data_IF_872467031818
#
_entry.id   IF_872467031818
#
_cell.length_a   1.000
_cell.length_b   1.000
_cell.length_c   1.000
_cell.angle_alpha   90.00
_cell.angle_beta   90.00
_cell.angle_gamma   90.00
#
_symmetry.space_group_name_H-M   'P 1'
#
loop_
_entity.id
_entity.type
_entity.pdbx_description
1 polymer ?
#
# COMPACT_ATOMS: atom_id res chain seq x y z
N UNK A 1 41.61 47.99 22.50
CA UNK A 1 41.03 47.08 22.94
C UNK A 1 40.30 46.59 21.46
N UNK A 2 40.86 45.30 21.41
CA UNK A 2 40.72 44.58 19.67
C UNK A 2 39.06 43.42 20.62
N UNK A 3 37.93 44.09 19.78
CA UNK A 3 37.28 43.36 19.93
C UNK A 3 37.51 41.76 18.88
N UNK A 4 36.96 41.03 19.85
CA UNK A 4 36.77 39.66 18.93
C UNK A 4 35.49 39.56 18.67
N UNK A 5 35.03 38.80 17.41
CA UNK A 5 33.68 38.73 17.14
C UNK A 5 34.09 37.24 16.41
N UNK A 6 33.32 36.70 17.73
CA UNK A 6 32.47 35.06 17.67
C UNK A 6 31.61 34.93 16.72
N UNK A 7 31.94 34.07 15.43
CA UNK A 7 30.65 33.63 14.41
C UNK A 7 30.28 32.41 14.94
N UNK A 8 29.15 32.19 15.55
CA UNK A 8 28.54 30.90 15.60
C UNK A 8 28.24 30.30 14.04
N UNK A 9 28.75 29.36 13.69
CA UNK A 9 28.69 28.75 12.61
C UNK A 9 27.65 27.51 13.47
N UNK A 10 26.39 27.61 12.45
CA UNK A 10 25.01 26.84 12.56
C UNK A 10 25.72 25.70 11.35
N UNK A 11 25.94 24.60 12.22
CA UNK A 11 26.53 23.41 11.41
C UNK A 11 24.56 22.37 11.01
N UNK A 12 24.05 22.84 10.09
CA UNK A 12 22.74 22.01 9.97
C UNK A 12 23.15 20.62 9.89
N UNK A 13 22.92 19.82 11.21
CA UNK A 13 23.16 18.30 10.25
C UNK A 13 21.81 17.86 9.84
N UNK A 14 21.65 17.68 8.33
CA UNK A 14 21.04 16.81 7.77
C UNK A 14 20.81 15.66 7.85
N UNK A 15 20.11 15.11 8.68
CA UNK A 15 19.68 13.76 8.90
C UNK A 15 19.53 13.27 7.76
N UNK A 16 20.22 12.54 6.90
CA UNK A 16 19.83 11.55 5.90
C UNK A 16 18.69 10.78 5.85
N UNK A 17 17.39 10.61 6.15
CA UNK A 17 16.43 9.53 6.21
C UNK A 17 16.17 8.83 5.08
N UNK A 18 15.70 8.01 4.80
CA UNK A 18 15.29 6.67 4.12
C UNK A 18 14.51 7.59 3.09
N UNK A 19 14.55 8.12 1.60
CA UNK A 19 13.96 8.99 0.87
C UNK A 19 12.73 8.07 0.44
N UNK A 20 11.11 7.90 1.10
CA UNK A 20 10.48 7.37 0.90
C UNK A 20 9.63 7.98 -0.70
N UNK A 21 9.19 7.59 -1.62
CA UNK A 21 8.14 7.64 -2.69
C UNK A 21 7.00 6.97 -2.79
N UNK A 22 5.88 7.33 -3.55
CA UNK A 22 4.96 6.94 -3.28
C UNK A 22 4.50 7.20 -5.16
N UNK A 23 4.11 6.13 -5.83
CA UNK A 23 4.05 5.54 -7.09
C UNK A 23 2.48 4.48 -7.37
N UNK A 24 1.90 5.77 -8.39
CA UNK A 24 0.21 4.83 -8.59
C UNK A 24 1.16 3.84 -9.75
N UNK A 25 -0.13 2.87 -9.27
CA UNK A 25 0.01 1.47 -10.22
C UNK A 25 -0.59 1.88 -11.41
N UNK A 26 -0.27 1.50 -12.54
CA UNK A 26 -0.76 1.23 -13.96
C UNK A 26 -2.13 0.72 -14.24
N UNK A 27 -1.99 -0.19 -13.27
CA UNK A 27 -2.94 -1.29 -13.40
C UNK A 27 -3.60 -1.33 -12.15
N UNK A 28 -4.58 -2.06 -11.73
CA UNK A 28 -5.81 -1.30 -12.02
C UNK A 28 -6.13 0.09 -12.50
N UNK A 29 -6.80 0.47 -13.63
CA UNK A 29 -7.05 1.78 -14.02
C UNK A 29 -7.38 2.93 -12.95
N UNK A 30 -7.10 4.15 -12.68
CA UNK A 30 -8.06 4.63 -12.17
C UNK A 30 -9.14 5.06 -12.83
N UNK A 31 -10.21 5.18 -12.39
CA UNK A 31 -11.77 5.26 -13.01
C UNK A 31 -12.02 6.62 -13.21
N UNK A 32 -11.61 7.42 -13.61
CA UNK A 32 -11.42 8.98 -13.64
C UNK A 32 -13.18 9.36 -12.96
N UNK A 33 -13.96 9.00 -12.18
CA UNK A 33 -15.18 9.41 -11.50
C UNK A 33 -15.36 8.98 -10.36
N UNK A 34 -14.06 7.86 -9.86
CA UNK A 34 -14.29 7.33 -8.32
C UNK A 34 -12.76 6.89 -7.80
N UNK A 35 -12.84 6.32 -7.01
CA UNK A 35 -11.91 5.86 -6.49
C UNK A 35 -11.83 4.44 -5.89
N UNK A 36 -10.65 4.09 -5.44
CA UNK A 36 -10.68 2.84 -4.56
C UNK A 36 -10.52 2.98 -3.37
N UNK A 37 -12.10 2.36 -2.34
CA UNK A 37 -11.85 2.81 -1.09
C UNK A 37 -11.11 2.03 -0.32
N UNK A 38 -10.42 0.97 -0.40
CA UNK A 38 -9.60 -0.04 0.14
C UNK A 38 -8.80 -0.76 -0.69
N UNK A 39 -7.68 -1.17 0.30
CA UNK A 39 -6.73 -2.18 -0.02
C UNK A 39 -5.78 -2.92 1.05
N UNK A 40 -6.17 -4.28 0.75
CA UNK A 40 -5.12 -5.36 2.08
C UNK A 40 -4.56 -6.37 1.34
N UNK A 41 -3.12 -6.17 1.89
CA UNK A 41 -2.43 -7.10 1.82
C UNK A 41 -1.78 -8.19 2.80
N UNK A 42 -1.78 -9.70 2.60
CA UNK A 42 -1.60 -10.88 3.68
C UNK A 42 -0.12 -10.60 3.49
N UNK A 43 0.72 -10.10 2.42
CA UNK A 43 2.15 -10.23 2.88
C UNK A 43 2.82 -9.45 1.93
N UNK A 44 3.85 -9.29 1.00
CA UNK A 44 4.80 -8.29 0.25
C UNK A 44 4.14 -8.63 -1.21
N UNK A 45 3.51 -9.86 -1.85
CA UNK A 45 3.02 -9.88 -2.98
C UNK A 45 1.75 -10.29 -3.17
N UNK A 46 1.03 -10.99 -1.91
CA UNK A 46 -0.68 -11.34 -1.87
C UNK A 46 -1.13 -10.44 -1.25
N UNK A 47 -2.23 -9.67 -2.23
CA UNK A 47 -3.38 -8.42 -2.38
C UNK A 47 -4.39 -8.34 -2.89
N UNK A 48 -5.25 -7.88 -2.47
CA UNK A 48 -6.44 -7.15 -3.23
C UNK A 48 -6.92 -5.48 -2.58
N UNK A 49 -8.00 -5.59 -3.54
CA UNK A 49 -8.29 -3.87 -3.62
C UNK A 49 -9.78 -3.70 -4.29
N UNK A 50 -10.60 -3.14 -3.51
CA UNK A 50 -12.09 -3.12 -3.43
C UNK A 50 -11.95 -1.37 -4.14
N UNK A 51 -12.69 -1.14 -5.15
CA UNK A 51 -13.33 -0.13 -6.11
C UNK A 51 -14.26 0.54 -5.43
N UNK A 52 -14.95 1.50 -4.94
CA UNK A 52 -16.14 1.98 -4.38
C UNK A 52 -17.22 2.36 -5.21
N UNK A 53 -17.85 3.10 -5.97
CA UNK A 53 -18.59 3.11 -6.87
C UNK A 53 -18.57 2.21 -8.66
N UNK A 54 -19.98 2.02 -8.89
CA UNK A 54 -19.77 1.11 -10.24
C UNK A 54 -18.73 -0.59 -9.61
N UNK A 55 -18.67 -0.71 -8.33
CA UNK A 55 -17.61 -2.09 -7.71
C UNK A 55 -17.24 -3.09 -8.42
N UNK A 56 -15.77 -2.76 -8.30
CA UNK A 56 -15.20 -3.84 -8.75
C UNK A 56 -13.66 -4.62 -7.43
N UNK A 57 -13.58 -5.74 -7.64
CA UNK A 57 -12.52 -6.27 -6.76
C UNK A 57 -11.62 -6.74 -7.77
N UNK A 58 -10.33 -6.27 -7.30
CA UNK A 58 -9.35 -6.47 -7.92
C UNK A 58 -7.87 -7.51 -7.14
N UNK A 59 -7.34 -8.43 -7.44
CA UNK A 59 -6.65 -9.45 -6.77
C UNK A 59 -5.27 -9.27 -7.68
N UNK A 60 -3.80 -9.51 -6.75
CA UNK A 60 -2.42 -9.03 -7.53
C UNK A 60 -2.03 -10.65 -6.41
N UNK A 61 -0.76 -11.27 -6.97
CA UNK A 61 -0.33 -11.88 -6.45
C UNK A 61 1.18 -12.00 -7.08
N UNK A 62 1.72 -10.96 -7.03
CA UNK A 62 3.07 -10.40 -7.54
C UNK A 62 3.41 -8.56 -6.92
N UNK A 63 2.42 -8.47 -5.86
CA UNK A 63 2.88 -7.07 -5.06
C UNK A 63 2.26 -6.01 -6.04
N UNK A 64 1.24 -6.07 -6.32
CA UNK A 64 0.66 -5.00 -7.46
C UNK A 64 1.32 -4.75 -8.69
N UNK A 65 1.88 -5.66 -8.95
CA UNK A 65 2.94 -5.17 -11.09
C UNK A 65 1.77 -6.04 -11.62
N UNK A 66 1.15 -6.59 -11.54
CA UNK A 66 -0.08 -7.28 -12.07
C UNK A 66 -1.38 -7.23 -11.12
N UNK A 67 -2.68 -6.95 -11.79
CA UNK A 67 -4.04 -6.97 -10.97
C UNK A 67 -4.87 -7.96 -12.18
N UNK A 68 -5.85 -8.68 -11.49
CA UNK A 68 -6.71 -9.06 -12.15
C UNK A 68 -7.84 -9.13 -11.65
N UNK A 69 -9.19 -8.43 -11.84
CA UNK A 69 -10.43 -8.16 -11.59
C UNK A 69 -11.29 -9.62 -11.56
N UNK A 70 -11.84 -9.59 -9.96
CA UNK A 70 -12.43 -10.87 -9.70
C UNK A 70 -14.00 -10.90 -9.94
N UNK A 71 -14.56 -11.82 -10.04
CA UNK A 71 -15.81 -11.83 -9.84
C UNK A 71 -16.91 -11.92 -8.53
N UNK A 72 -17.48 -10.79 -9.20
CA UNK A 72 -18.58 -10.87 -7.50
C UNK A 72 -20.18 -10.86 -7.69
N UNK A 73 -20.40 -11.89 -6.94
CA UNK A 73 -21.92 -12.78 -7.88
C UNK A 73 -23.23 -11.72 -6.90
N UNK A 74 -24.24 -11.47 -8.12
CA UNK A 74 -25.10 -10.12 -7.62
C UNK A 74 -24.47 -8.92 -7.36
N UNK A 75 -23.78 -8.51 -8.57
CA UNK A 75 -22.43 -6.95 -8.02
C UNK A 75 -22.91 -6.09 -8.59
N UNK A 76 -24.35 -6.05 -9.26
CA UNK A 76 -24.95 -5.11 -10.19
C UNK A 76 -24.74 -3.55 -9.64
N UNK A 77 -23.68 -2.95 -10.01
CA UNK A 77 -23.81 -1.49 -9.23
C UNK A 77 -23.73 -1.21 -7.53
N UNK A 78 -22.82 -2.09 -6.95
CA UNK A 78 -22.15 -2.22 -5.59
C UNK A 78 -21.59 -0.85 -5.08
N UNK A 79 -21.46 -0.21 -4.35
CA UNK A 79 -20.05 0.30 -3.77
C UNK A 79 -19.37 -0.09 -2.33
N UNK A 80 -18.24 -1.01 -3.38
CA UNK A 80 -17.77 -1.52 -2.55
C UNK A 80 -16.59 -0.85 -1.08
N UNK A 81 -16.65 -0.79 0.19
CA UNK A 81 -16.52 -0.22 0.94
C UNK A 81 -14.88 -0.78 1.84
N UNK A 82 -15.03 -1.64 1.69
CA UNK A 82 -13.82 -2.43 2.34
C UNK A 82 -13.35 -3.55 1.79
N UNK A 83 -12.33 -4.62 1.92
CA UNK A 83 -11.55 -5.24 2.08
C UNK A 83 -11.01 -6.07 2.83
N UNK A 84 -11.20 -7.35 3.92
CA UNK A 84 -10.33 -7.90 4.24
C UNK A 84 -10.22 -9.19 4.72
N UNK A 85 -9.25 -9.61 4.66
CA UNK A 85 -8.98 -11.23 5.03
C UNK A 85 -8.20 -11.97 6.17
N UNK A 86 -9.18 -12.95 6.37
CA UNK A 86 -8.26 -13.47 7.88
C UNK A 86 -7.43 -14.66 7.18
N UNK A 87 -7.31 -15.19 6.22
CA UNK A 87 -6.11 -16.14 5.54
C UNK A 87 -6.17 -16.37 3.90
N UNK A 88 -5.35 -16.77 2.88
CA UNK A 88 -5.31 -16.51 1.46
C UNK A 88 -6.40 -17.35 1.29
N UNK A 89 -7.70 -17.19 1.97
CA UNK A 89 -8.88 -17.95 1.21
C UNK A 89 -9.76 -17.31 1.68
N UNK A 90 -10.11 -17.09 2.61
CA UNK A 90 -11.08 -17.11 3.33
C UNK A 90 -10.85 -15.04 3.64
N UNK A 91 -12.12 -14.14 3.17
CA UNK A 91 -12.26 -12.91 2.99
C UNK A 91 -13.17 -12.15 2.91
N UNK A 92 -13.41 -10.94 3.19
CA UNK A 92 -14.53 -10.43 3.20
C UNK A 92 -14.42 -9.10 2.97
N UNK A 93 -15.92 -8.42 2.31
CA UNK A 93 -16.36 -7.49 1.37
C UNK A 93 -17.32 -7.02 2.07
N UNK A 94 -17.06 -5.65 2.34
CA UNK A 94 -18.23 -4.65 2.65
C UNK A 94 -18.50 -3.91 2.05
N UNK A 95 -19.95 -3.49 1.85
CA UNK A 95 -20.18 -2.15 0.97
C UNK A 95 -21.54 -1.26 1.78
N UNK A 96 -21.41 -0.37 1.07
CA UNK A 96 -22.82 0.76 1.43
C UNK A 96 -24.06 0.65 1.02
N UNK A 97 -24.39 -0.39 0.75
CA UNK A 97 -25.64 -0.67 -0.37
C UNK A 97 -26.34 -2.19 0.55
N UNK A 98 -26.64 -2.59 1.64
CA UNK A 98 -27.35 -3.80 1.91
C UNK A 98 -26.61 -4.65 1.21
N UNK A 99 -25.48 -5.01 0.94
CA UNK A 99 -24.72 -6.35 1.03
C UNK A 99 -23.26 -5.90 1.99
N UNK A 100 -23.05 -7.45 2.32
CA UNK A 100 -22.17 -8.06 2.36
C UNK A 100 -21.29 -9.74 2.15
N UNK A 101 -20.00 -9.42 1.39
CA UNK A 101 -19.66 -10.84 0.68
C UNK A 101 -18.53 -11.51 1.52
N UNK A 102 -18.54 -12.75 1.07
CA UNK A 102 -17.73 -13.82 2.00
C UNK A 102 -16.77 -14.57 0.74
N UNK A 103 -15.75 -14.53 0.85
CA UNK A 103 -15.07 -15.57 -0.33
C UNK A 103 -14.30 -16.92 0.63
N UNK A 104 -14.23 -17.96 0.08
CA UNK A 104 -13.49 -19.20 0.49
C UNK A 104 -12.70 -19.69 -0.58
N UNK A 105 -12.47 -18.71 -1.13
CA UNK A 105 -11.32 -19.47 -2.62
C UNK A 105 -10.58 -18.14 -2.84
N UNK A 106 -10.25 -17.03 -1.78
CA UNK A 106 -9.17 -16.29 -2.31
C UNK A 106 -9.78 -15.32 -3.04
N UNK A 107 -10.67 -14.79 -3.09
CA UNK A 107 -11.49 -13.88 -3.37
C UNK A 107 -11.90 -14.10 -4.99
N UNK A 108 -11.39 -15.54 -5.74
CA UNK A 108 -11.43 -16.07 -7.07
C UNK A 108 -13.57 -16.01 -7.75
N UNK A 109 -14.10 -15.96 -6.10
CA UNK A 109 -15.69 -16.16 -6.22
C UNK A 109 -15.64 -15.45 -4.79
N UNK A 110 -17.14 -14.74 -4.68
CA UNK A 110 -17.75 -14.22 -3.61
C UNK A 110 -19.05 -14.39 -3.68
N UNK A 111 -19.32 -14.76 -2.26
CA UNK A 111 -20.86 -15.04 -2.38
C UNK A 111 -21.34 -13.94 -0.86
N UNK A 112 -22.60 -13.43 -1.48
CA UNK A 112 -23.74 -12.90 -0.21
C UNK A 112 -23.90 -13.82 1.07
N UNK A 113 -23.38 -13.11 2.06
CA UNK A 113 -23.88 -13.18 3.52
C UNK A 113 -25.23 -12.86 3.73
N UNK A 114 -26.04 -13.92 4.38
CA UNK A 114 -27.26 -13.53 4.20
C UNK A 114 -28.35 -13.80 5.70
N UNK A 115 -27.01 -14.63 7.17
CA UNK A 115 -27.27 -15.11 8.23
C UNK A 115 -26.90 -14.29 9.16
N UNK A 116 -27.16 -12.74 9.32
CA UNK A 116 -26.72 -11.85 9.98
C UNK A 116 -28.42 -10.92 10.62
N UNK A 117 -28.92 -10.97 11.63
CA UNK A 117 -30.43 -10.22 12.05
C UNK A 117 -29.84 -9.27 13.22
N UNK A 118 -30.30 -8.04 13.22
CA UNK A 118 -30.96 -7.61 12.03
C UNK A 118 -29.74 -7.65 10.76
N UNK A 119 -30.23 -7.59 9.71
CA UNK A 119 -29.02 -7.57 8.32
C UNK A 119 -28.17 -6.07 8.57
N UNK A 120 -27.35 -6.35 8.67
CA UNK A 120 -26.25 -4.56 7.99
C UNK A 120 -26.53 -4.17 7.03
N UNK A 121 -26.97 -2.87 6.62
CA UNK A 121 -26.97 -1.40 5.83
C UNK A 121 -25.98 -1.35 5.07
N UNK A 122 -24.79 -1.40 6.42
CA UNK A 122 -23.91 -0.98 5.09
C UNK A 122 -22.52 -1.62 6.32
N UNK A 123 -21.23 -1.61 5.63
CA UNK A 123 -20.00 -1.83 6.64
C UNK A 123 -18.96 -1.04 5.88
N UNK A 124 -18.48 0.04 6.98
CA UNK A 124 -17.28 0.50 7.00
C UNK A 124 -16.27 0.56 7.37
N UNK A 125 -15.96 -0.55 8.35
CA UNK A 125 -14.39 -1.27 9.01
C UNK A 125 -14.74 -2.64 9.17
N UNK A 126 -13.45 -3.07 8.34
CA UNK A 126 -13.41 -5.10 8.90
C UNK A 126 -12.36 -4.49 9.64
N UNK A 127 -12.21 -6.25 10.34
CA UNK A 127 -10.89 -6.80 10.64
C UNK A 127 -10.97 -8.00 11.14
N UNK A 128 -10.06 -8.75 10.89
CA UNK A 128 -9.70 -10.18 11.35
C UNK A 128 -8.43 -10.25 12.11
N UNK A 129 -9.40 -11.16 13.41
CA UNK A 129 -8.17 -11.29 14.51
C UNK A 129 -8.00 -12.75 14.64
N UNK A 130 -6.94 -12.89 15.65
CA UNK A 130 -6.62 -14.41 15.18
C UNK A 130 -6.80 -15.72 14.08
N UNK A 131 -7.35 -16.67 14.46
CA UNK A 131 -7.34 -17.55 13.47
C UNK A 131 -9.03 -17.86 12.94
N UNK A 132 -10.09 -17.57 13.51
CA UNK A 132 -11.07 -17.70 13.17
C UNK A 132 -12.20 -15.75 13.45
N UNK A 133 -11.51 -15.09 14.31
CA UNK A 133 -12.29 -14.06 14.69
C UNK A 133 -12.35 -13.13 13.19
N UNK A 134 -13.68 -12.58 13.26
CA UNK A 134 -14.57 -11.12 12.24
C UNK A 134 -14.84 -10.45 12.76
N UNK A 135 -14.76 -8.79 12.61
CA UNK A 135 -15.50 -7.85 13.34
C UNK A 135 -15.40 -7.17 11.83
N UNK A 136 -17.05 -6.27 11.97
CA UNK A 136 -17.47 -5.51 11.13
C UNK A 136 -17.87 -4.12 11.86
N UNK A 137 -18.23 -3.30 11.36
CA UNK A 137 -18.95 -2.02 11.86
C UNK A 137 -19.84 -1.30 11.16
N UNK A 138 -20.86 -0.47 11.11
CA UNK A 138 -21.62 0.55 10.36
C UNK A 138 -21.02 1.10 9.60
N UNK A 139 -21.78 2.30 9.17
CA UNK A 139 -21.33 3.29 8.67
C UNK A 139 -21.03 4.73 9.32
N UNK A 140 -21.33 5.90 8.24
CA UNK A 140 -20.64 6.76 8.63
C UNK A 140 -22.68 7.48 9.46
N UNK A 141 -23.53 6.41 8.84
CA UNK A 141 -24.65 7.42 8.77
C UNK A 141 -25.28 5.78 10.10
N UNK A 142 -26.20 6.48 10.59
CA UNK A 142 -27.19 5.79 12.54
C UNK A 142 -27.81 4.43 11.28
N UNK A 143 -27.88 3.50 11.93
CA UNK A 143 -27.68 2.90 13.72
C UNK A 143 -25.97 2.57 13.75
N UNK A 144 -25.54 2.89 14.55
CA UNK A 144 -23.97 2.57 15.31
C UNK A 144 -24.46 0.43 15.34
N UNK A 145 -23.77 0.09 14.96
CA UNK A 145 -23.27 -1.52 15.24
C UNK A 145 -21.91 -1.88 14.61
N UNK A 146 -22.01 -3.03 15.59
CA UNK A 146 -21.13 -4.15 14.62
C UNK A 146 -21.40 -5.24 14.99
N UNK A 147 -20.97 -6.26 13.69
CA UNK A 147 -20.92 -8.13 13.39
C UNK A 147 -19.60 -8.05 14.20
N UNK A 148 -20.05 -9.71 14.51
CA UNK A 148 -18.32 -10.63 14.74
C UNK A 148 -18.91 -11.36 14.89
N UNK A 149 -17.75 -12.31 13.84
CA UNK A 149 -17.98 -14.31 14.30
C UNK A 149 -17.01 -14.80 14.75
N UNK A 150 -16.65 -15.63 14.96
CA UNK A 150 -15.50 -16.37 16.06
C UNK A 150 -15.79 -17.61 15.15
N UNK A 151 -16.12 -18.11 13.81
CA UNK A 151 -16.30 -19.37 13.45
C UNK A 151 -15.45 -19.18 11.65
N UNK A 152 -15.05 -18.02 11.75
CA UNK A 152 -14.01 -17.58 10.24
C UNK A 152 -15.83 -17.64 9.47
N UNK A 153 -16.39 -16.41 10.17
CA UNK A 153 -17.62 -15.98 8.90
C UNK A 153 -18.41 -17.35 8.84
N UNK A 154 -18.63 -18.43 9.43
CA UNK A 154 -19.58 -19.13 9.10
C UNK A 154 -21.12 -18.69 9.80
N UNK A 155 -21.34 -18.24 11.33
CA UNK A 155 -21.96 -17.37 12.13
C UNK A 155 -21.89 -16.34 11.98
N UNK A 156 -22.83 -15.32 12.56
CA UNK A 156 -22.80 -13.76 12.92
C UNK A 156 -23.40 -13.69 13.87
N UNK A 157 -22.85 -12.45 15.23
CA UNK A 157 -23.59 -11.75 16.15
C UNK A 157 -23.70 -10.35 15.90
N UNK A 158 -25.02 -9.78 15.98
CA UNK A 158 -24.90 -8.18 15.62
C UNK A 158 -25.11 -7.47 17.12
N UNK A 159 -24.56 -6.99 17.25
CA UNK A 159 -24.43 -6.06 18.69
C UNK A 159 -24.41 -4.88 18.20
N UNK A 160 -25.87 -4.10 18.78
CA UNK A 160 -26.14 -2.45 18.76
C UNK A 160 -25.59 -1.99 19.51
N UNK A 161 -24.60 -1.04 18.71
CA UNK A 161 -23.85 -0.18 19.76
C UNK A 161 -24.27 1.00 19.74
N UNK A 162 -26.11 1.74 19.57
CA UNK A 162 -26.66 2.90 19.18
C UNK A 162 -26.30 3.34 20.89
N UNK A 163 -26.29 2.67 21.86
CA UNK A 163 -25.82 3.31 23.60
C UNK A 163 -24.63 3.80 24.14
N UNK A 164 -23.66 3.80 23.00
CA UNK A 164 -22.05 4.54 22.50
C UNK A 164 -22.09 5.24 21.61
N UNK A 165 -22.69 5.24 20.74
CA UNK A 165 -22.53 5.92 19.61
C UNK A 165 -23.24 6.06 18.29
N UNK A 166 -23.32 6.98 17.61
CA UNK A 166 -24.28 7.03 16.30
C UNK A 166 -23.80 6.62 15.22
N UNK A 167 -22.81 6.31 14.87
CA UNK A 167 -21.95 5.97 14.02
C UNK A 167 -20.84 5.40 14.18
N UNK A 168 -20.32 4.52 13.56
CA UNK A 168 -19.02 3.51 13.86
C UNK A 168 -18.69 3.12 11.97
N UNK A 169 -16.65 3.39 11.82
CA UNK A 169 -16.59 4.02 10.77
C UNK A 169 -15.38 3.03 10.27
N UNK A 170 -14.71 2.78 11.49
CA UNK A 170 -13.89 1.91 11.66
C UNK A 170 -13.65 0.60 12.77
N UNK A 171 -12.87 -0.43 12.72
CA UNK A 171 -12.49 -1.42 13.95
C UNK A 171 -11.00 -1.76 13.79
N UNK A 172 -10.37 -1.99 14.20
CA UNK A 172 -9.08 -2.65 14.34
C UNK A 172 -8.95 -3.54 15.59
N UNK A 173 -8.21 -4.16 15.55
CA UNK A 173 -8.03 -5.14 17.27
C UNK A 173 -6.55 -5.41 16.99
N UNK A 174 -6.04 -5.89 18.51
CA UNK A 174 -4.33 -5.95 18.61
C UNK A 174 -4.72 -7.38 18.88
N UNK A 175 -5.61 -8.08 19.35
CA UNK A 175 -5.30 -9.11 19.63
C UNK A 175 -7.56 -9.75 19.93
N UNK A 176 -7.73 -11.11 20.46
CA UNK A 176 -8.99 -11.38 20.56
C UNK A 176 -9.54 -10.36 21.41
N UNK A 177 -9.00 -10.39 22.49
CA UNK A 177 -9.88 -9.41 23.21
C UNK A 177 -9.87 -7.74 23.05
N UNK A 178 -8.86 -7.20 23.29
CA UNK A 178 -8.39 -5.76 23.06
C UNK A 178 -8.28 -5.40 21.57
N UNK A 179 -9.21 -4.08 21.71
CA UNK A 179 -10.00 -4.00 20.04
C UNK A 179 -10.56 -2.19 20.30
N UNK A 180 -10.33 -1.55 19.22
CA UNK A 180 -11.04 -0.29 19.23
C UNK A 180 -11.83 -0.06 17.63
N UNK A 181 -13.06 1.02 18.22
CA UNK A 181 -14.34 1.04 17.30
C UNK A 181 -14.21 2.34 17.39
N UNK A 182 -14.13 2.97 16.19
CA UNK A 182 -14.25 4.27 16.09
C UNK A 182 -15.44 5.15 15.05
N UNK A 183 -15.97 6.52 15.22
CA UNK A 183 -16.98 7.14 14.52
C UNK A 183 -17.02 8.54 14.88
N UNK A 184 -18.41 8.45 15.07
CA UNK A 184 -19.13 9.58 16.09
C UNK A 184 -20.02 9.97 16.91
N UNK A 185 -20.65 10.48 17.80
CA UNK A 185 -21.62 10.81 18.12
C UNK A 185 -22.55 12.03 18.38
N UNK A 186 -23.53 12.58 18.83
CA UNK A 186 -24.15 13.67 19.10
C UNK A 186 -22.86 15.04 19.23
N UNK A 187 -21.75 14.75 20.12
CA UNK A 187 -21.03 15.89 20.85
C UNK A 187 -19.43 15.55 19.70
N UNK A 188 -19.41 14.79 18.82
CA UNK A 188 -18.33 14.18 17.74
C UNK A 188 -17.87 13.29 17.56
N UNK A 189 -16.45 13.29 17.33
CA UNK A 189 -15.57 12.54 16.98
C UNK A 189 -15.36 11.31 18.16
N UNK A 190 -15.23 9.85 18.35
CA UNK A 190 -15.45 8.97 19.34
C UNK A 190 -14.31 7.79 18.93
N UNK A 191 -13.70 7.49 20.03
CA UNK A 191 -13.08 6.15 20.07
C UNK A 191 -13.89 5.25 20.98
N UNK A 192 -14.38 3.93 21.04
CA UNK A 192 -14.55 3.02 21.54
C UNK A 192 -13.11 2.17 22.11
N UNK A 193 -13.57 1.38 23.45
CA UNK A 193 -12.25 0.15 23.54
C UNK A 193 -12.63 -0.71 24.15
N UNK A 194 -12.98 -1.84 23.51
CA UNK A 194 -12.89 -3.15 24.37
C UNK A 194 -11.27 -3.62 24.99
N UNK A 195 -11.46 -4.57 26.05
CA UNK A 195 -10.67 -5.55 26.72
C UNK A 195 -11.01 -6.98 27.03
N UNK A 196 -12.22 -7.20 26.01
CA UNK A 196 -13.15 -8.84 26.30
C UNK A 196 -13.38 -8.91 25.03
N UNK A 197 -13.03 -8.51 23.79
CA UNK A 197 -13.48 -8.76 22.77
C UNK A 197 -14.83 -8.49 21.90
N UNK A 198 -15.22 -7.43 22.57
CA UNK A 198 -16.13 -7.08 22.37
C UNK A 198 -17.45 -7.10 23.09
N UNK A 199 -16.91 -7.81 24.28
CA UNK A 199 -18.65 -8.02 24.87
C UNK A 199 -19.27 -6.80 25.71
N UNK A 200 -18.16 -6.07 26.34
CA UNK A 200 -18.40 -4.56 26.74
C UNK A 200 -17.57 -3.61 25.92
N UNK A 201 -17.84 -2.19 26.13
CA UNK A 201 -17.15 -1.12 25.11
C UNK A 201 -16.99 0.22 26.06
N UNK A 202 -16.04 0.90 26.09
CA UNK A 202 -15.90 2.00 27.15
C UNK A 202 -15.24 3.47 25.71
N UNK A 203 -16.20 4.67 25.85
CA UNK A 203 -15.19 5.29 25.53
C UNK A 203 -14.19 5.86 26.38
N UNK A 204 -13.18 5.70 25.01
CA UNK A 204 -11.51 6.80 25.18
C UNK A 204 -11.42 7.97 25.21
N UNK A 205 -12.37 8.06 23.66
CA UNK A 205 -12.48 9.47 23.31
C UNK A 205 -13.46 10.07 22.88
N UNK A 206 -13.73 11.68 23.11
CA UNK A 206 -14.46 12.07 22.47
C UNK A 206 -13.78 13.89 22.15
N UNK A 207 -14.08 13.94 20.90
CA UNK A 207 -13.64 15.90 20.30
C UNK A 207 -14.31 16.78 21.11
N UNK A 208 -15.11 16.61 21.37
CA UNK A 208 -16.25 17.88 21.58
C UNK A 208 -16.54 18.46 20.60
N UNK A 209 -16.18 18.20 19.31
CA UNK A 209 -17.10 19.02 18.61
C UNK A 209 -18.09 18.97 17.24
N UNK A 210 -18.89 18.74 17.39
CA UNK A 210 -20.07 18.31 16.17
C UNK A 210 -19.84 17.93 15.04
N UNK A 211 -19.82 17.09 14.32
CA UNK A 211 -20.06 16.55 13.08
C UNK A 211 -18.48 15.66 12.45
N UNK A 212 -17.43 16.07 13.52
CA UNK A 212 -16.29 15.58 13.07
C UNK A 212 -16.27 13.81 13.29
N UNK A 213 -15.65 13.21 12.56
CA UNK A 213 -15.14 11.91 12.85
C UNK A 213 -14.23 10.93 13.04
N UNK A 214 -13.58 9.95 13.79
CA UNK A 214 -12.50 9.27 13.61
C UNK A 214 -12.76 8.23 12.39
N UNK A 215 -11.95 8.66 11.43
CA UNK A 215 -12.17 8.13 10.01
C UNK A 215 -11.66 6.62 9.70
N UNK A 216 -10.30 7.04 10.17
CA UNK A 216 -9.37 5.61 10.02
C UNK A 216 -8.40 5.43 11.13
N UNK A 217 -7.95 4.31 11.60
CA UNK A 217 -7.06 4.49 12.51
C UNK A 217 -6.18 3.20 12.03
N UNK A 218 -4.58 3.32 12.89
CA UNK A 218 -3.76 2.75 12.21
C UNK A 218 -2.75 2.28 13.75
N UNK A 219 -2.44 0.76 14.11
CA UNK A 219 -2.03 0.53 15.09
C UNK A 219 -0.58 0.19 14.65
N UNK A 220 -0.03 1.02 14.62
CA UNK A 220 1.64 1.19 14.68
C UNK A 220 2.23 0.11 15.00
N UNK A 221 2.22 -0.21 16.06
CA UNK A 221 2.25 -1.07 17.62
C UNK A 221 1.61 -1.40 18.39
N UNK A 222 1.37 -2.71 19.40
CA UNK A 222 0.67 -2.91 20.38
C UNK A 222 0.23 -1.70 21.51
N UNK A 223 0.77 -0.28 20.93
CA UNK A 223 0.72 1.05 21.96
C UNK A 223 0.61 2.04 21.00
N UNK A 224 1.01 2.09 20.11
CA UNK A 224 0.94 3.35 19.39
C UNK A 224 -0.25 3.44 18.36
N UNK A 225 -1.13 4.48 18.16
CA UNK A 225 -2.29 4.24 17.91
C UNK A 225 -2.68 5.94 17.23
N UNK A 226 -2.57 5.72 15.70
CA UNK A 226 -2.95 7.34 14.49
C UNK A 226 -4.35 7.05 14.19
N UNK A 227 -4.88 8.05 14.29
CA UNK A 227 -6.03 8.31 13.53
C UNK A 227 -6.22 9.71 12.65
N UNK A 228 -7.15 9.14 11.69
CA UNK A 228 -7.35 10.45 10.74
C UNK A 228 -9.04 10.91 11.86
N UNK A 229 -8.74 12.25 11.91
CA UNK A 229 -10.46 12.65 11.89
C UNK A 229 -10.67 13.71 11.38
N UNK A 230 -12.10 13.08 10.19
CA UNK A 230 -12.49 13.88 8.94
C UNK A 230 -13.35 14.86 10.59
N UNK A 231 -13.15 16.22 9.85
CA UNK A 231 -14.07 17.31 9.43
C UNK A 231 -15.05 18.70 9.17
N UNK A 232 -15.80 18.99 9.14
CA UNK A 232 -16.50 19.88 8.42
C UNK A 232 -16.16 21.45 8.31
N UNK A 233 -15.81 22.01 6.98
CA UNK A 233 -15.43 23.58 7.47
C UNK A 233 -16.21 24.31 8.32
N UNK A 234 -16.22 25.41 8.99
CA UNK A 234 -14.47 26.15 9.12
C UNK A 234 -13.33 24.73 10.00
N UNK A 235 -13.44 24.20 10.06
CA UNK A 235 -13.04 23.10 11.43
C UNK A 235 -12.15 22.64 10.12
N UNK A 236 -10.57 22.42 10.38
CA UNK A 236 -9.77 21.36 9.77
C UNK A 236 -9.87 20.12 10.38
N UNK A 237 -9.49 18.60 9.44
CA UNK A 237 -9.41 17.38 9.92
C UNK A 237 -8.19 17.96 10.88
N UNK A 238 -7.84 16.35 11.61
CA UNK A 238 -6.66 15.91 12.21
C UNK A 238 -6.38 15.13 12.33
N UNK A 239 -4.81 15.07 12.99
CA UNK A 239 -4.15 13.82 13.23
C UNK A 239 -4.68 13.91 14.79
N UNK A 240 -5.14 12.13 15.05
CA UNK A 240 -5.17 12.32 16.36
C UNK A 240 -4.52 10.70 16.85
N UNK A 241 -3.46 10.70 18.02
CA UNK A 241 -2.40 9.94 18.42
C UNK A 241 -2.78 9.36 19.87
N UNK A 242 -2.28 8.52 20.25
CA UNK A 242 -2.03 7.77 21.53
C UNK A 242 -0.42 7.40 21.50
N UNK A 243 0.15 7.32 22.53
CA UNK A 243 1.45 6.29 22.98
C UNK A 243 1.24 5.79 23.50
N UNK A 244 0.40 5.07 24.65
CA UNK A 244 -0.18 4.52 25.60
C UNK A 244 -1.16 3.23 25.61
N UNK A 245 -1.06 3.16 24.05
CA UNK A 245 -2.95 2.07 23.91
C UNK A 245 -3.86 2.50 24.05
N UNK A 246 -4.37 3.99 23.97
CA UNK A 246 -5.18 4.42 23.66
C UNK A 246 -5.25 5.20 25.08
N UNK A 247 -4.80 5.28 26.48
CA UNK A 247 -5.03 5.85 27.68
C UNK A 247 -5.11 7.55 27.63
N UNK A 248 -4.29 7.57 26.92
CA UNK A 248 -3.78 9.39 26.74
C UNK A 248 -4.08 9.70 25.26
N UNK A 249 -4.90 10.91 25.01
CA UNK A 249 -4.58 11.30 23.08
C UNK A 249 -4.16 12.64 23.23
N UNK A 250 -3.90 13.62 21.95
CA UNK A 250 -3.16 14.16 21.40
C UNK A 250 -3.97 14.65 20.09
N UNK A 251 -4.22 15.49 19.46
CA UNK A 251 -4.19 15.76 18.96
C UNK A 251 -3.71 16.89 17.65
N UNK A 252 -3.65 17.03 16.82
CA UNK A 252 -2.57 18.40 15.84
C UNK A 252 -3.69 18.29 14.45
N UNK A 253 -3.41 19.90 14.18
CA UNK A 253 -4.56 20.01 12.92
C UNK A 253 -3.60 19.46 11.81
N UNK A 254 -4.59 19.15 10.60
CA UNK A 254 -4.42 18.55 9.67
C UNK A 254 -5.24 19.77 8.11
N UNK A 255 -3.95 20.14 7.54
CA UNK A 255 -4.17 21.23 6.49
C UNK A 255 -5.95 20.85 5.89
N UNK A 256 -6.03 19.45 5.24
CA UNK A 256 -7.34 19.15 4.98
C UNK A 256 -9.10 19.19 5.84
N UNK A 257 -9.98 19.70 5.47
CA UNK A 257 -10.84 19.29 6.60
C UNK A 257 -11.03 17.81 6.52
N UNK A 258 -11.57 17.23 5.07
CA UNK A 258 -12.04 16.03 4.82
C UNK A 258 -10.72 14.75 5.10
N UNK A 259 -10.26 14.74 6.07
CA UNK A 259 -8.87 13.81 5.94
C UNK A 259 -9.33 12.30 6.65
N UNK A 260 -8.92 11.37 5.33
CA UNK A 260 -9.17 9.91 5.78
C UNK A 260 -8.48 9.02 6.48
N UNK A 261 -7.15 9.16 5.25
CA UNK A 261 -6.62 8.34 5.45
C UNK A 261 -5.11 8.99 6.56
N UNK A 262 -4.67 7.97 6.99
CA UNK A 262 -3.27 7.88 8.09
C UNK A 262 -2.46 7.01 7.90
N UNK A 263 -1.37 7.16 8.41
CA UNK A 263 -0.25 5.93 7.89
C UNK A 263 1.23 6.45 8.55
N UNK A 264 1.73 5.95 10.01
CA UNK A 264 2.83 6.36 10.14
C UNK A 264 3.95 5.18 10.16
N UNK A 265 5.14 5.19 9.87
CA UNK A 265 6.43 4.21 9.97
C UNK A 265 6.88 4.43 11.42
N UNK A 266 7.31 5.30 12.18
CA UNK A 266 7.21 5.89 13.50
C UNK A 266 6.58 6.93 13.85
N UNK A 267 7.10 7.25 15.06
CA UNK A 267 6.11 8.42 16.37
C UNK A 267 6.59 9.55 15.34
N UNK A 268 6.82 10.17 14.22
CA UNK A 268 7.28 11.20 13.68
C UNK A 268 7.04 11.25 12.44
N UNK A 269 7.40 10.37 11.80
CA UNK A 269 7.39 10.15 10.00
C UNK A 269 5.97 9.16 9.63
N UNK A 270 5.36 9.92 9.08
CA UNK A 270 4.16 8.82 8.53
C UNK A 270 3.02 10.08 7.49
N UNK A 271 1.96 9.57 7.32
CA UNK A 271 1.23 10.12 5.56
C UNK A 271 0.03 10.25 6.38
N UNK A 272 -0.84 11.27 5.47
CA UNK A 272 -2.04 11.57 5.85
C UNK A 272 -2.59 12.26 4.51
N UNK A 273 -3.86 11.97 4.27
CA UNK A 273 -4.57 12.47 3.12
C UNK A 273 -5.67 11.93 3.21
N UNK A 274 -7.37 13.46 2.32
CA UNK A 274 -8.59 13.08 2.19
C UNK A 274 -9.37 13.31 1.02
N UNK A 275 -10.27 13.84 1.17
CA UNK A 275 -11.15 13.83 0.33
C UNK A 275 -10.79 15.13 -0.97
N UNK A 276 -9.94 15.95 -0.79
CA UNK A 276 -9.56 17.33 -1.69
C UNK A 276 -8.20 17.08 -1.90
N UNK A 277 -7.42 15.77 -0.75
CA UNK A 277 -5.66 16.05 -1.07
C UNK A 277 -5.21 14.71 -1.77
N UNK A 278 -3.95 14.79 -1.78
CA UNK A 278 -3.57 13.35 -2.15
C UNK A 278 -2.34 13.13 -0.36
N UNK A 279 -1.17 12.61 -0.74
CA UNK A 279 -0.71 12.64 0.57
C UNK A 279 -0.09 13.65 1.12
N UNK A 280 -0.03 14.05 2.34
CA UNK A 280 0.67 14.88 2.94
C UNK A 280 1.55 13.92 3.80
N UNK A 281 2.93 14.72 3.95
CA UNK A 281 4.11 13.75 4.77
C UNK A 281 4.78 14.99 6.05
N UNK A 282 4.55 14.23 6.98
CA UNK A 282 5.46 14.77 8.11
C UNK A 282 6.59 14.42 8.47
N UNK A 283 7.72 14.68 9.26
CA UNK A 283 8.97 14.18 9.81
C UNK A 283 9.09 14.63 11.27
N UNK A 284 7.93 14.94 11.61
CA UNK A 284 7.95 15.56 13.40
C UNK A 284 6.77 15.12 14.22
N UNK A 285 5.76 14.10 13.64
CA UNK A 285 4.87 13.53 14.21
C UNK A 285 3.65 14.51 14.03
N UNK A 286 3.50 15.10 13.07
CA UNK A 286 2.32 16.13 12.52
C UNK A 286 2.20 17.71 12.99
N UNK A 287 3.31 18.36 13.37
CA UNK A 287 3.73 19.84 13.76
C UNK A 287 3.36 20.18 12.61
N UNK A 288 3.88 19.66 11.80
CA UNK A 288 4.28 20.19 9.90
C UNK A 288 3.72 19.05 9.07
N UNK A 289 3.11 19.96 7.82
CA UNK A 289 2.63 18.69 6.60
C UNK A 289 3.58 19.23 5.39
N UNK A 290 3.59 18.13 4.55
CA UNK A 290 4.16 18.58 3.42
C UNK A 290 3.46 17.92 2.21
N UNK A 291 3.10 18.70 1.41
CA UNK A 291 2.11 18.46 0.07
C UNK A 291 3.16 17.82 -1.18
N UNK A 292 3.11 16.19 -1.05
CA UNK A 292 4.11 15.71 -1.75
C UNK A 292 3.68 15.74 -3.52
N UNK A 293 2.62 16.21 -3.85
CA UNK A 293 2.02 16.46 -5.02
C UNK A 293 1.65 14.94 -5.72
N UNK A 294 1.66 13.66 -4.83
CA UNK A 294 0.85 12.99 -5.40
C UNK A 294 -0.52 12.12 -4.58
N UNK A 295 -0.88 11.23 -5.91
CA UNK A 295 -2.15 10.92 -5.21
C UNK A 295 -3.67 12.14 -4.92
N UNK A 296 -4.76 11.64 -4.39
CA UNK A 296 -5.73 12.16 -4.58
C UNK A 296 -7.13 11.43 -3.88
N UNK A 297 -7.98 12.15 -3.08
CA UNK A 297 -9.00 11.36 -2.62
C UNK A 297 -9.02 9.92 -1.96
N UNK A 298 -7.23 10.21 -0.96
CA UNK A 298 -7.31 8.71 -0.37
C UNK A 298 -8.16 8.06 0.99
N UNK A 299 -8.23 7.11 1.17
CA UNK A 299 -9.22 6.63 2.10
C UNK A 299 -8.34 5.36 2.87
N UNK A 300 -7.57 4.74 2.65
CA UNK A 300 -6.62 4.14 3.18
C UNK A 300 -5.08 4.32 3.10
N UNK A 301 -4.21 3.79 3.87
CA UNK A 301 -2.77 3.48 3.78
C UNK A 301 -2.91 2.03 4.34
N UNK A 302 -2.15 1.33 3.89
CA UNK A 302 -2.20 -0.50 4.47
C UNK A 302 -0.64 -0.40 4.33
N UNK A 303 0.15 -0.73 5.77
CA UNK A 303 1.17 -1.54 5.68
C UNK A 303 1.32 -2.48 5.96
N UNK A 304 2.40 -3.27 4.93
CA UNK A 304 2.96 -4.52 4.97
C UNK A 304 4.09 -5.11 5.99
N UNK A 305 4.68 -3.59 6.24
CA UNK A 305 5.96 -3.25 6.83
C UNK A 305 6.71 -2.19 6.63
N UNK A 306 7.54 -1.72 7.33
CA UNK A 306 8.38 -0.15 6.96
C UNK A 306 8.94 0.18 5.75
N UNK A 307 8.48 -1.21 4.83
CA UNK A 307 9.36 -0.34 4.03
C UNK A 307 8.43 -0.79 2.63
N UNK A 308 7.28 -1.38 3.15
CA UNK A 308 6.59 -1.65 1.77
C UNK A 308 4.54 -1.12 2.35
N UNK A 309 4.34 -0.32 1.95
CA UNK A 309 3.01 -0.01 2.13
C UNK A 309 2.46 0.02 0.70
N UNK A 310 1.06 -0.20 0.39
CA UNK A 310 0.04 0.54 -0.66
C UNK A 310 -1.00 1.48 -0.12
N UNK A 311 -1.58 1.99 -0.85
CA UNK A 311 -2.61 3.05 -0.24
C UNK A 311 -3.82 2.93 -1.40
N UNK A 312 -5.25 3.34 -0.91
CA UNK A 312 -6.39 3.38 -2.05
C UNK A 312 -7.03 5.22 -1.82
N UNK A 313 -6.61 5.03 -3.09
CA UNK A 313 -7.70 6.53 -3.25
C UNK A 313 -8.33 6.75 -4.64
N UNK A 314 -7.89 7.85 -5.80
CA UNK A 314 -8.18 8.01 -7.25
C UNK A 314 -7.68 6.99 -8.13
N UNK A 315 -6.66 6.42 -7.28
CA UNK A 315 -5.53 4.97 -7.96
C UNK A 315 -5.09 4.08 -6.49
N UNK A 316 -4.40 2.99 -6.93
CA UNK A 316 -3.62 2.25 -5.93
C UNK A 316 -2.32 2.90 -6.01
N UNK A 317 -1.44 2.75 -4.79
CA UNK A 317 -0.26 3.43 -4.67
C UNK A 317 0.64 2.29 -4.08
N UNK A 318 1.64 2.29 -4.65
CA UNK A 318 2.66 1.41 -3.96
C UNK A 318 3.68 2.76 -3.14
N UNK A 319 3.76 2.56 -2.03
CA UNK A 319 5.06 3.35 -1.60
C UNK A 319 6.64 2.24 -1.28
N UNK A 320 7.55 2.87 -1.78
CA UNK A 320 8.80 2.51 -1.79
C UNK A 320 9.93 3.24 -0.87
N UNK A 321 10.53 2.27 0.09
CA UNK A 321 12.11 2.82 0.59
C UNK A 321 12.97 3.17 -0.52
N UNK A 322 13.52 4.42 -0.72
CA UNK A 322 14.65 4.60 -1.66
C UNK A 322 15.70 4.09 -0.44
N UNK A 323 16.69 3.11 -1.44
CA UNK A 323 17.62 2.89 -0.89
C UNK A 323 18.95 4.51 -0.95
N UNK A 324 19.65 4.47 -0.45
CA UNK A 324 20.66 5.58 -0.20
C UNK A 324 22.00 5.09 -1.72
N UNK A 325 21.19 5.36 -3.32
CA UNK A 325 21.85 4.84 -4.22
C UNK A 325 21.76 6.32 -4.64
N UNK A 326 22.44 6.65 -6.09
CA UNK A 326 22.19 7.76 -7.00
C UNK A 326 21.37 7.54 -7.63
N UNK A 327 19.95 8.34 -7.78
CA UNK A 327 19.16 8.29 -8.21
C UNK A 327 18.72 7.61 -9.66
N UNK A 328 18.11 6.54 -9.34
CA UNK A 328 17.11 6.05 -10.61
C UNK A 328 16.01 6.68 -11.05
N UNK A 329 16.50 7.37 -12.39
CA UNK A 329 15.49 8.06 -13.02
C UNK A 329 14.65 7.30 -13.43
N UNK A 330 13.00 7.33 -12.94
CA UNK A 330 12.32 6.13 -12.97
C UNK A 330 12.33 5.31 -14.36
N UNK A 331 12.13 4.41 -14.64
CA UNK A 331 11.71 3.31 -15.81
C UNK A 331 9.76 3.02 -15.78
N UNK A 332 9.92 4.11 -16.62
CA UNK A 332 8.52 4.42 -17.70
C UNK A 332 8.65 3.49 -18.22
N UNK A 333 10.11 2.53 -18.81
CA UNK A 333 9.76 1.98 -20.19
C UNK A 333 9.78 0.29 -19.50
N UNK A 334 9.19 -0.63 -18.96
CA UNK A 334 9.12 -1.99 -18.91
C UNK A 334 10.43 -1.95 -20.19
N UNK A 335 11.75 -2.74 -19.57
CA UNK A 335 12.81 -2.77 -19.77
C UNK A 335 12.44 -3.74 -21.06
N UNK A 336 12.75 -3.14 -22.03
CA UNK A 336 12.73 -4.02 -23.25
C UNK A 336 14.06 -4.74 -23.38
N UNK A 337 14.77 -5.70 -22.74
CA UNK A 337 16.13 -6.65 -22.86
C UNK A 337 16.22 -6.79 -24.38
N UNK A 338 17.29 -5.90 -24.54
CA UNK A 338 17.83 -6.73 -26.32
C UNK A 338 18.04 -8.07 -26.35
N UNK A 339 17.62 -8.76 -26.90
CA UNK A 339 17.57 -9.93 -27.13
C UNK A 339 18.47 -10.44 -28.05
N UNK A 340 19.21 -11.13 -27.28
CA UNK A 340 20.50 -11.93 -27.43
C UNK A 340 20.59 -13.15 -26.75
N UNK A 341 21.04 -14.32 -28.27
CA UNK A 341 21.13 -15.72 -28.16
C UNK A 341 22.79 -16.09 -28.41
N UNK A 342 23.36 -16.64 -27.55
CA UNK A 342 24.86 -17.54 -27.95
C UNK A 342 24.04 -19.29 -28.21
N UNK A 343 24.83 -19.42 -29.62
CA UNK A 343 24.78 -20.26 -29.88
C UNK A 343 25.84 -21.02 -30.96
N UNK A 344 26.46 -22.10 -30.28
CA UNK A 344 25.85 -22.85 -29.38
C UNK A 344 26.38 -22.59 -27.85
N UNK A 345 26.00 -22.85 -26.77
CA UNK A 345 26.11 -22.99 -25.42
C UNK A 345 25.84 -24.31 -24.36
N UNK A 346 27.06 -24.72 -24.68
CA UNK A 346 28.55 -24.42 -24.56
C UNK A 346 29.17 -24.03 -25.73
N UNK A 347 29.94 -23.31 -25.56
CA UNK A 347 30.89 -22.33 -26.65
C UNK A 347 32.00 -23.34 -26.91
N UNK A 348 32.31 -23.45 -28.53
CA UNK A 348 33.68 -23.88 -28.64
C UNK A 348 35.07 -23.07 -28.86
N UNK A 349 35.65 -23.12 -29.87
CA UNK A 349 36.67 -22.16 -30.17
C UNK A 349 36.68 -20.10 -30.91
N UNK A 350 34.83 -20.52 -31.02
CA UNK A 350 34.37 -19.53 -31.27
C UNK A 350 33.11 -19.53 -30.90
N UNK A 351 32.62 -17.62 -29.91
CA UNK A 351 31.42 -17.30 -29.55
C UNK A 351 31.05 -16.77 -30.71
N UNK A 352 29.42 -17.05 -31.12
CA UNK A 352 28.09 -16.80 -31.49
C UNK A 352 27.29 -15.72 -30.78
N UNK A 353 26.74 -14.70 -31.49
CA UNK A 353 25.59 -13.72 -31.14
C UNK A 353 24.69 -13.19 -31.99
N UNK A 354 23.91 -14.22 -31.86
CA UNK A 354 22.52 -13.27 -32.61
C UNK A 354 22.00 -12.10 -31.80
N UNK A 355 21.70 -11.40 -31.92
CA UNK A 355 21.31 -9.86 -31.35
C UNK A 355 20.20 -9.24 -32.28
N UNK A 356 18.85 -9.31 -31.62
CA UNK A 356 17.77 -8.18 -32.63
C UNK A 356 17.91 -7.00 -32.26
N UNK A 357 17.81 -6.03 -32.60
CA UNK A 357 17.45 -4.76 -32.24
C UNK A 357 16.62 -3.80 -32.76
N UNK A 358 15.58 -3.50 -31.92
CA UNK A 358 14.69 -3.03 -32.14
C UNK A 358 14.63 -1.38 -33.41
N UNK A 359 16.05 -0.31 -33.38
CA UNK A 359 15.83 0.73 -33.66
C UNK A 359 18.00 0.71 -33.93
N UNK A 360 18.17 1.95 -34.01
CA UNK A 360 19.82 1.78 -34.23
C UNK A 360 20.09 2.10 -32.68
N UNK A 361 21.17 1.49 -32.68
CA UNK A 361 22.24 0.89 -31.50
C UNK A 361 23.17 1.11 -31.26
N UNK A 362 24.19 1.10 -30.07
CA UNK A 362 25.72 0.30 -30.14
C UNK A 362 24.94 -0.74 -29.12
N UNK A 363 26.45 -1.75 -29.13
CA UNK A 363 26.87 -2.64 -28.56
C UNK A 363 28.42 -2.97 -28.06
N UNK A 364 28.27 -3.20 -26.80
CA UNK A 364 29.42 -3.32 -26.21
C UNK A 364 29.50 -5.04 -24.79
N UNK A 365 30.33 -5.71 -25.30
CA UNK A 365 29.91 -6.50 -24.72
C UNK A 365 31.28 -6.91 -24.11
N UNK A 366 31.32 -6.89 -22.45
CA UNK A 366 32.47 -7.59 -21.90
C UNK A 366 32.61 -8.61 -21.26
N UNK A 367 33.71 -9.35 -21.03
CA UNK A 367 33.63 -10.79 -20.77
C UNK A 367 34.35 -11.01 -19.53
N UNK A 368 33.81 -11.81 -18.66
CA UNK A 368 34.20 -11.63 -17.17
C UNK A 368 34.33 -13.30 -16.74
N UNK A 369 34.81 -13.91 -15.61
CA UNK A 369 35.45 -14.93 -15.44
C UNK A 369 33.87 -14.92 -14.52
N UNK A 370 33.57 -16.13 -14.23
CA UNK A 370 32.28 -16.50 -13.00
C UNK A 370 32.45 -16.28 -11.68
N UNK A 371 33.95 -15.42 -11.18
CA UNK A 371 33.64 -15.00 -9.87
C UNK A 371 33.35 -13.50 -10.16
N UNK A 372 33.63 -12.70 -10.94
CA UNK A 372 33.00 -11.63 -11.20
C UNK A 372 34.04 -10.44 -11.78
N UNK A 373 35.34 -11.70 -11.78
CA UNK A 373 36.36 -10.79 -12.69
C UNK A 373 36.45 -9.88 -14.24
N UNK A 374 36.25 -8.86 -14.40
CA UNK A 374 37.03 -8.32 -16.01
C UNK A 374 37.88 -8.72 -16.72
N UNK A 375 37.58 -9.47 -17.46
CA UNK A 375 38.74 -9.79 -18.40
C UNK A 375 38.95 -9.02 -19.58
N UNK A 376 37.94 -8.32 -20.25
CA UNK A 376 38.15 -7.69 -21.76
C UNK A 376 37.00 -7.10 -22.04
N UNK A 377 36.84 -6.00 -22.83
CA UNK A 377 35.83 -5.89 -24.17
C UNK A 377 36.45 -6.82 -25.35
N UNK A 378 34.97 -7.87 -25.72
CA UNK A 378 35.13 -8.48 -26.57
C UNK A 378 34.53 -8.37 -28.21
N UNK A 379 33.76 -7.47 -28.03
CA UNK A 379 32.93 -6.84 -28.89
C UNK A 379 32.29 -5.38 -28.68
N UNK A 380 32.80 -4.33 -29.61
CA UNK A 380 32.17 -3.22 -29.62
C UNK A 380 31.22 -2.70 -31.01
N UNK A 381 30.26 -2.39 -31.52
CA UNK A 381 29.73 -1.89 -32.78
C UNK A 381 28.31 -0.94 -32.51
N UNK A 382 28.78 -0.31 -33.59
CA UNK A 382 27.75 0.32 -33.74
C UNK A 382 26.80 0.20 -35.00
N UNK A 383 25.24 0.58 -34.45
CA UNK A 383 24.01 -0.23 -35.18
C UNK A 383 23.15 1.02 -35.50
N UNK A 384 23.30 0.70 -37.27
CA UNK A 384 22.56 2.22 -37.72
C UNK A 384 21.04 1.92 -37.93
N UNK A 385 20.90 0.77 -37.74
CA UNK A 385 19.27 0.40 -38.01
C UNK A 385 18.39 -1.02 -37.59
N UNK A 386 17.35 -0.64 -37.27
CA UNK A 386 16.79 -2.35 -36.75
C UNK A 386 16.99 -3.84 -37.44
N UNK A 387 17.14 -4.71 -36.91
CA UNK A 387 17.36 -5.92 -37.47
C UNK A 387 17.79 -6.91 -36.68
N UNK A 388 18.18 -7.88 -36.95
CA UNK A 388 19.07 -9.39 -36.83
C UNK A 388 20.50 -8.93 -37.07
N UNK A 389 21.40 -8.66 -35.92
CA UNK A 389 23.06 -8.72 -36.56
C UNK A 389 23.89 -10.09 -35.54
N UNK A 390 24.57 -10.95 -36.48
CA UNK A 390 25.53 -11.82 -35.77
C UNK A 390 26.75 -11.71 -35.91
N UNK A 391 27.24 -12.07 -34.96
CA UNK A 391 28.92 -11.60 -34.53
C UNK A 391 29.01 -13.20 -34.33
N UNK A 392 30.39 -13.01 -34.64
CA UNK A 392 31.48 -14.32 -34.61
C UNK A 392 32.88 -14.20 -33.74
N UNK A 393 33.00 -14.27 -32.59
CA UNK A 393 34.32 -14.21 -32.36
C UNK A 393 35.06 -15.35 -32.11
N UNK A 394 36.84 -15.34 -31.77
CA UNK A 394 37.23 -16.15 -31.32
C UNK A 394 37.18 -16.45 -29.73
N UNK A 395 37.19 -17.38 -28.97
CA UNK A 395 36.95 -17.87 -28.18
C UNK A 395 37.94 -18.90 -27.33
N UNK A 396 39.15 -18.39 -27.19
CA UNK A 396 40.08 -19.41 -26.87
C UNK A 396 40.76 -19.08 -25.60
N UNK A 397 39.58 -19.37 -24.45
CA UNK A 397 39.89 -19.41 -23.06
C UNK A 397 39.62 -20.50 -22.28
N UNK A 398 40.42 -20.93 -21.53
CA UNK A 398 40.38 -22.29 -20.19
C UNK A 398 38.85 -22.56 -20.38
N UNK A 399 38.69 -24.00 -20.61
CA UNK A 399 36.88 -24.28 -20.10
C UNK A 399 36.90 -23.52 -18.95
N UNK A 400 35.52 -23.79 -18.92
CA UNK A 400 34.75 -22.49 -17.66
C UNK A 400 33.56 -22.29 -17.76
N UNK A 401 32.87 -21.55 -16.46
CA UNK A 401 32.13 -21.01 -16.58
C UNK A 401 32.51 -18.93 -16.77
N UNK A 402 31.98 -18.00 -17.58
CA UNK A 402 31.88 -17.23 -18.40
C UNK A 402 30.87 -16.30 -17.99
N UNK A 403 31.10 -14.94 -17.92
CA UNK A 403 29.81 -13.90 -17.88
C UNK A 403 30.26 -13.16 -19.40
N UNK A 404 29.09 -12.76 -19.66
CA UNK A 404 29.11 -11.96 -21.40
C UNK A 404 28.11 -10.81 -20.34
N UNK A 405 29.05 -9.71 -20.21
CA UNK A 405 27.79 -8.60 -19.94
C UNK A 405 27.73 -7.49 -20.66
N UNK A 406 26.42 -7.62 -21.61
CA UNK A 406 25.89 -6.76 -22.47
C UNK A 406 25.35 -5.11 -22.78
N UNK A 407 26.12 -4.45 -22.80
CA UNK A 407 25.86 -3.08 -22.86
C UNK A 407 25.23 -2.45 -23.91
N UNK A 408 23.98 -1.90 -24.15
CA UNK A 408 23.27 -1.32 -25.39
C UNK A 408 22.50 -0.12 -24.68
N UNK A 409 21.98 0.57 -25.30
CA UNK A 409 20.86 1.84 -25.38
C UNK A 409 19.78 1.24 -24.59
N UNK A 410 19.29 0.03 -24.48
CA UNK A 410 18.01 -0.61 -23.83
C UNK A 410 18.73 -1.19 -22.18
N UNK A 411 19.56 -0.84 -22.10
CA UNK A 411 20.61 -1.18 -20.46
C UNK A 411 21.37 -2.22 -20.79
N UNK A 412 21.51 -2.86 -19.22
CA UNK A 412 22.76 -3.87 -19.18
C UNK A 412 22.16 -4.87 -18.83
N UNK A 413 22.65 -6.09 -19.46
CA UNK A 413 22.20 -7.78 -19.32
C UNK A 413 23.48 -8.32 -19.19
N UNK A 414 23.58 -9.38 -18.49
CA UNK A 414 24.62 -10.28 -18.46
C UNK A 414 23.76 -12.06 -18.99
N UNK A 415 24.90 -12.98 -19.46
CA UNK A 415 24.75 -14.02 -20.65
C UNK A 415 25.36 -15.07 -19.76
N UNK A 416 25.01 -16.13 -19.05
CA UNK A 416 26.11 -16.75 -18.48
C UNK A 416 26.64 -18.22 -19.82
N UNK A 417 27.69 -18.19 -19.91
CA UNK A 417 28.31 -19.00 -20.93
C UNK A 417 29.05 -19.68 -20.45
N UNK A 418 29.21 -21.31 -21.23
CA UNK A 418 29.99 -22.34 -20.55
C UNK A 418 30.88 -22.65 -22.01
N UNK A 419 32.60 -22.76 -21.73
CA UNK A 419 33.47 -23.35 -23.10
C UNK A 419 33.95 -24.34 -22.17
#
# INVERSE_FOLDING_TARGET
MRKIILAFIIVSSSLFHAQYSWSAFSYPPSNGNGRYDDIFFLNENLGWAARGGSGAVFKTTDGGASWTQQVVNGSANQYYRNIEFLNENIGFLGTLNNSFYKTVDGGNSWQKVNNITPYPGAICGLDCVGTSTVYGCGAWFSPAYIIKSTDSGNTWEYIDMSAYANALVEITFINENVGFASGSDDNGAIILKTLDGGVSWTKVYNSNIPNEYVWKMQLLDNNKIFCSIESEAPNTGKLLKSMNGGFTWETKDFPDAYVQAVGFISETHGWMGGHSTGFYETFDGGDTWTNTGVGGSLNRIFFVNNNIAFAAGTNLYKMRAGSLGTQEISDKNQERKLQVEVVPNPVNDRLNLNVYFLHSDHIIVGLYEASGKFIKNILKDDIAAKGLKKYSLDFNYPKGNYLLDIHSNLGRQSIKIIK
#
